data_IF_213598905505
#
_entry.id   IF_213598905505
#
_cell.length_a   1.000
_cell.length_b   1.000
_cell.length_c   1.000
_cell.angle_alpha   90.00
_cell.angle_beta   90.00
_cell.angle_gamma   90.00
#
_symmetry.space_group_name_H-M   'P 1'
#
loop_
_entity.id
_entity.type
_entity.pdbx_description
1 polymer ?
#
# COMPACT_ATOMS: atom_id res chain seq x y z
N UNK A 1 13.75 12.39 -13.79
CA UNK A 1 12.64 13.09 -14.76
C UNK A 1 11.07 13.01 -14.10
N UNK A 2 10.72 14.37 -13.87
CA UNK A 2 9.40 14.38 -13.43
C UNK A 2 8.35 14.31 -14.47
N UNK A 3 6.87 13.35 -14.13
CA UNK A 3 5.88 13.13 -15.24
C UNK A 3 5.73 14.68 -16.05
N UNK A 4 5.62 15.22 -14.76
CA UNK A 4 4.66 16.93 -15.26
C UNK A 4 5.79 17.93 -16.51
N UNK A 5 7.36 17.43 -16.41
CA UNK A 5 8.38 17.70 -16.77
C UNK A 5 8.42 17.20 -18.82
N UNK A 6 7.68 16.76 -18.88
CA UNK A 6 7.27 15.96 -20.28
C UNK A 6 6.25 16.49 -21.41
N UNK A 7 6.82 16.52 -22.40
CA UNK A 7 5.89 16.49 -23.71
C UNK A 7 4.96 15.41 -24.18
N UNK A 8 5.66 14.66 -23.96
CA UNK A 8 4.06 13.30 -23.85
C UNK A 8 3.23 13.25 -23.11
N UNK A 9 3.52 13.78 -21.53
CA UNK A 9 2.72 14.08 -20.50
C UNK A 9 1.60 15.80 -21.03
N UNK A 10 2.50 16.56 -21.52
CA UNK A 10 1.16 17.46 -22.19
C UNK A 10 0.78 17.46 -22.91
N UNK A 11 0.87 16.46 -24.12
CA UNK A 11 -0.17 15.83 -25.16
C UNK A 11 -1.46 14.88 -24.25
N UNK A 12 -1.02 14.09 -23.26
CA UNK A 12 -1.76 13.13 -22.63
C UNK A 12 -2.34 14.03 -22.36
N UNK A 13 -2.47 14.86 -21.33
CA UNK A 13 -3.71 15.60 -20.23
C UNK A 13 -4.17 17.02 -20.86
N UNK A 14 -3.99 17.10 -22.42
CA UNK A 14 -4.76 17.75 -23.41
C UNK A 14 -5.21 16.66 -24.37
N UNK A 15 -5.99 15.70 -24.11
CA UNK A 15 -6.30 14.77 -24.95
C UNK A 15 -7.62 14.07 -25.28
N UNK A 16 -8.34 14.78 -23.39
CA UNK A 16 -9.69 15.13 -23.64
C UNK A 16 -10.73 15.39 -24.60
N UNK A 17 -11.42 15.28 -25.00
CA UNK A 17 -12.91 15.13 -26.13
C UNK A 17 -13.81 15.27 -25.49
N UNK A 18 -14.50 16.78 -24.84
CA UNK A 18 -15.52 17.21 -24.49
C UNK A 18 -16.82 16.85 -25.96
N UNK A 19 -16.86 16.85 -26.86
CA UNK A 19 -17.82 16.15 -28.25
C UNK A 19 -17.72 14.99 -28.05
N UNK A 20 -17.31 14.42 -28.07
CA UNK A 20 -17.34 12.73 -27.72
C UNK A 20 -17.10 12.08 -26.62
N UNK A 21 -16.83 12.62 -25.44
CA UNK A 21 -16.85 12.51 -24.33
C UNK A 21 -15.99 11.41 -24.08
N UNK A 22 -14.56 11.72 -24.31
CA UNK A 22 -13.38 10.54 -24.45
C UNK A 22 -12.87 11.37 -23.17
N UNK A 23 -12.47 10.56 -22.01
CA UNK A 23 -11.64 11.04 -21.00
C UNK A 23 -10.40 11.01 -21.16
N UNK A 24 -9.16 11.55 -20.54
CA UNK A 24 -7.44 11.60 -20.54
C UNK A 24 -7.16 10.28 -19.65
N UNK A 25 -7.09 9.30 -20.24
CA UNK A 25 -6.13 8.14 -20.28
C UNK A 25 -4.79 8.27 -20.67
N UNK A 26 -3.88 7.25 -19.97
CA UNK A 26 -2.45 7.21 -19.83
C UNK A 26 -2.81 5.58 -20.28
N UNK A 27 -2.58 5.28 -21.40
CA UNK A 27 -2.47 3.74 -22.15
C UNK A 27 -4.63 3.74 -21.57
N UNK A 28 -4.37 2.66 -21.31
CA UNK A 28 -6.01 2.10 -20.86
C UNK A 28 -6.80 2.92 -19.78
N UNK A 29 -5.45 2.90 -18.82
CA UNK A 29 -6.13 3.82 -17.30
C UNK A 29 -6.22 5.32 -17.50
N UNK A 30 -6.94 5.16 -16.72
CA UNK A 30 -8.00 7.24 -16.35
C UNK A 30 -7.06 7.71 -16.07
N UNK A 31 -6.73 9.12 -16.45
CA UNK A 31 -5.63 9.53 -16.11
C UNK A 31 -5.69 9.79 -14.08
N UNK A 32 -7.24 10.20 -13.83
CA UNK A 32 -6.99 9.90 -12.33
C UNK A 32 -6.77 9.14 -11.94
N UNK A 33 -6.81 7.68 -12.22
CA UNK A 33 -6.43 6.62 -11.24
C UNK A 33 -5.20 6.49 -11.39
N UNK A 34 -4.55 7.05 -11.84
CA UNK A 34 -3.23 6.91 -12.72
C UNK A 34 -2.08 7.63 -11.18
N UNK A 35 -2.88 9.01 -11.48
CA UNK A 35 -2.23 10.23 -10.56
C UNK A 35 -2.68 10.12 -9.06
N UNK A 36 -3.75 9.32 -8.58
CA UNK A 36 -4.60 8.69 -7.50
C UNK A 36 -4.59 7.39 -7.29
N UNK A 37 -3.54 6.54 -7.22
CA UNK A 37 -3.42 5.11 -6.57
C UNK A 37 -4.14 4.87 -5.45
N UNK A 38 -4.76 3.79 -5.01
CA UNK A 38 -4.73 2.70 -3.59
C UNK A 38 -3.70 2.70 -3.16
N UNK A 39 -3.80 2.72 -1.86
CA UNK A 39 -2.24 1.73 -1.20
C UNK A 39 -2.10 0.55 -1.97
N UNK A 40 -3.02 -0.49 -2.21
CA UNK A 40 -2.95 -1.55 -2.52
C UNK A 40 -3.65 -1.65 -3.87
N UNK A 41 -3.10 -2.34 -4.81
CA UNK A 41 -3.61 -3.09 -6.41
C UNK A 41 -3.58 -4.13 -6.43
N UNK A 42 -4.85 -4.97 -6.88
CA UNK A 42 -4.31 -6.13 -7.05
C UNK A 42 -4.56 -6.81 -8.49
N UNK A 43 -4.38 -7.66 -9.27
CA UNK A 43 -4.83 -7.86 -10.91
C UNK A 43 -4.69 -9.48 -11.09
N UNK A 44 -5.34 -9.57 -12.00
CA UNK A 44 -5.79 -11.03 -12.65
C UNK A 44 -4.86 -10.77 -14.34
N UNK A 45 -3.75 -11.55 -14.28
CA UNK A 45 -2.83 -10.93 -15.46
C UNK A 45 -3.45 -11.96 -16.61
N UNK A 46 -4.58 -13.49 -16.28
CA UNK A 46 -4.91 -13.74 -17.16
C UNK A 46 -6.24 -13.23 -18.06
N UNK A 47 -7.13 -12.76 -17.30
CA UNK A 47 -8.15 -12.03 -17.54
C UNK A 47 -7.99 -10.52 -18.02
N UNK A 48 -6.79 -9.90 -17.41
CA UNK A 48 -6.71 -8.16 -17.36
C UNK A 48 -5.08 -8.11 -17.37
N UNK A 49 -4.66 -8.42 -18.60
CA UNK A 49 -2.72 -8.43 -18.58
C UNK A 49 -2.52 -7.16 -18.63
N UNK A 50 -3.32 -6.05 -18.42
CA UNK A 50 -2.79 -4.89 -19.38
C UNK A 50 -3.21 -4.06 -17.85
N UNK A 51 -3.46 -4.66 -16.48
CA UNK A 51 -3.46 -4.38 -15.25
C UNK A 51 -4.54 -2.86 -15.34
N UNK A 52 -5.90 -2.91 -15.75
CA UNK A 52 -6.62 -1.48 -15.65
C UNK A 52 -7.87 -2.40 -14.47
N UNK A 53 -8.26 -3.33 -14.08
CA UNK A 53 -9.04 -3.58 -13.35
C UNK A 53 -8.10 -3.73 -11.93
N UNK A 54 -8.57 -3.17 -11.38
CA UNK A 54 -8.04 -3.39 -9.98
C UNK A 54 -9.10 -4.55 -8.75
N UNK A 55 -9.07 -5.23 -8.11
CA UNK A 55 -9.91 -5.93 -7.67
C UNK A 55 -8.97 -6.00 -5.85
N UNK A 56 -8.47 -5.04 -5.51
CA UNK A 56 -8.53 -4.78 -4.73
C UNK A 56 -9.72 -4.99 -3.56
N UNK A 57 -10.29 -4.15 -4.20
CA UNK A 57 -11.34 -3.22 -3.23
C UNK A 57 -12.60 -4.54 -3.20
N UNK A 58 -12.68 -5.68 -4.20
CA UNK A 58 -14.00 -6.94 -4.29
C UNK A 58 -13.62 -7.79 -2.73
N UNK A 59 -14.66 -7.72 -2.60
CA UNK A 59 -14.91 -9.04 -0.89
C UNK A 59 -14.31 -10.26 -1.26
N UNK A 60 -14.82 -10.54 -2.77
CA UNK A 60 -13.74 -12.74 -3.22
C UNK A 60 -12.55 -12.36 -3.38
N UNK A 61 -11.80 -11.00 -3.30
CA UNK A 61 -10.71 -11.33 -3.36
C UNK A 61 -9.49 -10.90 -2.48
N UNK A 62 -10.21 -10.82 -0.87
CA UNK A 62 -9.93 -10.08 0.34
C UNK A 62 -8.83 -11.19 0.59
N UNK A 63 -9.38 -12.52 0.64
CA UNK A 63 -8.00 -13.62 1.34
C UNK A 63 -7.01 -13.55 0.10
N UNK A 64 -6.89 -13.36 -1.05
CA UNK A 64 -5.98 -13.37 -2.00
C UNK A 64 -5.41 -11.99 -1.43
N UNK A 65 -5.85 -10.82 -1.29
CA UNK A 65 -5.50 -9.66 -0.92
C UNK A 65 -4.43 -10.00 0.31
N UNK A 66 -4.55 -10.30 1.30
CA UNK A 66 -4.21 -10.34 2.82
C UNK A 66 -3.38 -11.44 2.66
N UNK A 67 -3.26 -12.54 1.77
CA UNK A 67 -1.74 -13.40 1.90
C UNK A 67 -0.98 -12.77 0.95
N UNK A 68 -1.01 -12.08 0.11
CA UNK A 68 -0.52 -11.58 -0.93
C UNK A 68 0.40 -10.17 0.00
N UNK A 69 -0.08 -9.31 0.79
CA UNK A 69 0.35 -8.19 1.90
C UNK A 69 0.98 -9.31 2.70
N UNK A 70 0.81 -10.24 3.23
CA UNK A 70 1.72 -11.10 4.37
C UNK A 70 2.96 -10.99 3.65
N UNK A 71 3.20 -11.85 2.65
CA UNK A 71 4.27 -12.31 1.84
C UNK A 71 4.95 -11.13 1.55
N UNK A 72 4.41 -10.42 1.41
CA UNK A 72 5.10 -9.41 1.08
C UNK A 72 5.87 -8.48 2.19
N UNK A 73 5.18 -8.42 3.24
CA UNK A 73 5.58 -7.29 4.35
C UNK A 73 6.77 -8.07 5.15
N UNK A 74 6.50 -9.75 4.74
CA UNK A 74 7.50 -10.47 5.55
C UNK A 74 8.79 -10.20 4.81
N UNK A 75 8.38 -10.56 3.62
CA UNK A 75 9.67 -10.12 3.09
C UNK A 75 10.40 -8.64 2.92
N UNK A 76 10.20 -8.02 3.23
CA UNK A 76 10.22 -6.72 4.07
C UNK A 76 10.75 -6.19 5.56
N UNK A 77 10.07 -6.91 6.04
CA UNK A 77 10.76 -7.37 7.46
C UNK A 77 11.86 -8.18 7.35
N UNK A 78 11.97 -9.34 6.30
CA UNK A 78 13.57 -10.29 6.31
C UNK A 78 14.54 -9.49 5.51
N UNK A 79 14.35 -8.35 4.88
CA UNK A 79 15.41 -7.42 3.92
C UNK A 79 15.36 -6.09 5.24
N UNK A 80 15.10 -5.82 6.00
CA UNK A 80 15.10 -4.96 6.92
C UNK A 80 14.79 -3.36 6.21
N UNK A 81 13.69 -3.68 5.14
CA UNK A 81 13.29 -2.45 4.23
C UNK A 81 13.00 -1.62 5.05
N UNK A 82 13.60 -0.35 4.65
CA UNK A 82 13.79 0.76 5.50
C UNK A 82 12.50 2.06 4.90
N UNK A 83 11.76 1.01 4.16
CA UNK A 83 10.76 1.50 2.95
C UNK A 83 9.21 0.77 3.42
N UNK A 84 9.58 -0.28 4.80
CA UNK A 84 8.51 -0.40 4.62
C UNK A 84 7.82 0.36 5.78
N UNK A 85 6.79 0.81 4.95
CA UNK A 85 5.67 2.11 5.77
C UNK A 85 4.49 1.78 6.06
N UNK A 86 4.21 2.30 7.18
CA UNK A 86 2.95 2.26 8.27
C UNK A 86 2.57 3.67 8.31
N UNK A 87 1.57 4.51 8.38
CA UNK A 87 1.00 5.33 9.30
C UNK A 87 1.81 6.75 8.97
N UNK A 88 2.40 6.52 7.80
CA UNK A 88 3.15 7.39 7.46
C UNK A 88 4.49 7.79 8.03
N UNK A 89 4.84 6.63 8.39
CA UNK A 89 6.17 6.41 8.64
C UNK A 89 6.59 4.85 8.44
N UNK A 90 8.59 4.96 8.66
CA UNK A 90 9.03 3.65 8.50
C UNK A 90 9.02 2.55 9.53
N UNK A 91 8.55 1.80 9.44
CA UNK A 91 8.61 0.77 10.67
C UNK A 91 9.84 0.57 11.46
N UNK A 92 10.90 -0.08 10.41
CA UNK A 92 12.31 -0.25 10.88
C UNK A 92 13.08 1.04 11.04
N UNK A 93 13.16 1.80 10.80
CA UNK A 93 13.73 3.20 11.39
C UNK A 93 12.77 3.28 13.17
N UNK A 94 11.59 3.35 13.58
CA UNK A 94 11.00 3.25 14.43
C UNK A 94 12.08 2.12 15.78
N UNK A 95 11.78 0.63 14.60
CA UNK A 95 12.87 -0.65 15.65
C UNK A 95 14.21 0.19 15.49
N UNK A 96 14.64 0.73 14.76
CA UNK A 96 16.44 0.55 14.74
C UNK A 96 16.67 1.97 15.76
N UNK A 97 15.67 3.03 16.28
CA UNK A 97 15.85 3.96 17.00
C UNK A 97 15.63 3.52 18.07
N UNK A 98 14.59 2.37 18.52
CA UNK A 98 14.25 1.66 19.75
C UNK A 98 12.79 2.31 20.55
N UNK A 99 12.11 3.70 19.48
CA UNK A 99 10.82 4.30 19.92
C UNK A 99 9.89 4.04 20.69
N UNK A 100 9.72 2.43 20.62
CA UNK A 100 8.41 1.32 21.10
C UNK A 100 9.25 1.61 22.94
N UNK A 101 10.37 1.80 23.09
CA UNK A 101 10.72 2.02 24.93
C UNK A 101 10.29 3.07 25.13
N UNK A 102 9.93 4.33 24.08
CA UNK A 102 9.15 5.30 24.80
C UNK A 102 7.74 5.32 24.89
N UNK A 103 6.99 4.31 24.52
CA UNK A 103 5.43 3.89 24.56
C UNK A 103 4.90 4.38 23.31
N UNK A 104 5.72 4.98 22.21
CA UNK A 104 5.13 5.46 20.63
C UNK A 104 5.14 3.92 20.24
N UNK A 105 3.87 4.53 19.34
CA UNK A 105 2.91 3.28 18.58
C UNK A 105 2.72 3.43 16.90
N UNK A 106 2.83 2.56 16.53
CA UNK A 106 2.55 2.73 14.90
C UNK A 106 1.35 1.77 14.49
N UNK A 107 0.04 2.40 14.08
CA UNK A 107 -1.38 1.80 13.67
C UNK A 107 -0.97 0.93 12.44
N UNK A 108 -1.39 0.02 12.49
CA UNK A 108 -1.54 -0.87 10.87
C UNK A 108 -2.18 -0.58 9.93
N UNK A 109 -2.14 1.09 9.54
CA UNK A 109 -2.93 1.53 8.04
C UNK A 109 -1.62 1.73 7.56
N UNK A 110 -1.66 2.00 6.06
CA UNK A 110 -1.05 2.10 4.92
C UNK A 110 -0.62 3.54 5.06
N UNK A 111 -1.76 4.72 4.65
CA UNK A 111 -1.34 5.80 4.98
C UNK A 111 -1.55 6.53 6.43
N UNK A 112 -0.96 7.44 6.73
CA UNK A 112 -1.49 8.49 7.95
C UNK A 112 -3.18 9.19 7.49
N UNK A 113 -4.37 8.63 8.64
CA UNK A 113 -5.55 9.31 8.45
C UNK A 113 -5.57 11.00 9.07
N UNK A 114 -5.64 12.08 8.46
CA UNK A 114 -5.38 13.44 9.24
C UNK A 114 -6.79 13.29 10.12
N UNK A 115 -7.92 12.63 9.08
CA UNK A 115 -9.38 12.70 9.82
C UNK A 115 -9.92 12.19 10.92
N UNK A 116 -8.99 10.78 11.04
CA UNK A 116 -8.44 10.14 12.35
C UNK A 116 -7.44 9.93 12.58
N UNK A 117 -6.88 10.85 12.91
CA UNK A 117 -5.26 10.53 13.47
C UNK A 117 -4.93 9.36 14.87
N UNK A 118 -5.98 9.26 15.75
CA UNK A 118 -5.30 9.06 16.70
C UNK A 118 -4.96 7.36 16.59
N UNK A 119 -3.56 7.07 17.26
CA UNK A 119 -3.14 5.62 17.66
C UNK A 119 -4.26 5.38 19.26
N UNK A 120 -4.85 5.66 19.98
CA UNK A 120 -5.54 5.28 21.12
C UNK A 120 -6.79 4.45 20.91
N UNK A 121 -7.72 4.35 19.79
CA UNK A 121 -8.53 3.66 19.82
C UNK A 121 -8.49 2.09 20.18
N UNK A 122 -9.76 1.78 21.06
CA UNK A 122 -9.57 0.61 21.07
C UNK A 122 -10.00 -0.87 20.25
N UNK A 123 -8.80 -1.59 20.02
CA UNK A 123 -9.38 -2.42 19.04
C UNK A 123 -8.38 -2.08 17.68
N UNK A 124 -7.42 -0.87 17.98
CA UNK A 124 -6.86 -0.31 17.05
C UNK A 124 -5.20 -1.82 16.72
N UNK A 125 -5.48 -2.00 15.59
CA UNK A 125 -3.88 -3.27 15.35
C UNK A 125 -2.78 -1.87 15.29
N UNK A 126 -1.59 -2.84 15.87
CA UNK A 126 -0.33 -1.53 15.97
C UNK A 126 0.54 -2.67 15.31
N UNK A 127 1.48 -2.08 14.89
CA UNK A 127 2.77 -3.04 14.35
C UNK A 127 3.57 -3.43 15.43
N UNK A 128 4.53 -4.82 15.90
CA UNK A 128 4.99 -5.07 16.67
C UNK A 128 6.78 -3.99 16.36
N UNK A 129 6.99 -3.33 16.80
CA UNK A 129 7.95 -2.37 17.27
C UNK A 129 9.31 -2.72 18.25
N UNK A 130 9.38 -3.76 19.05
CA UNK A 130 10.11 -4.79 19.82
C UNK A 130 10.76 -5.73 18.62
N UNK A 131 11.84 -5.32 18.05
CA UNK A 131 12.72 -6.51 17.38
C UNK A 131 13.15 -7.96 18.14
N UNK A 132 13.34 -7.42 19.20
CA UNK A 132 13.36 -8.88 19.88
C UNK A 132 12.04 -9.98 20.38
N UNK A 133 11.13 -9.59 19.93
CA UNK A 133 9.73 -10.05 19.70
C UNK A 133 8.88 -10.15 18.47
N UNK A 134 10.24 -10.06 17.42
CA UNK A 134 10.03 -10.45 16.06
C UNK A 134 10.52 -11.82 15.67
N UNK A 135 9.93 -12.86 15.72
CA UNK A 135 10.43 -14.10 15.66
C UNK A 135 11.30 -14.48 14.40
N UNK A 136 12.21 -15.38 14.24
CA UNK A 136 12.23 -15.75 12.97
C UNK A 136 11.50 -16.87 12.01
N UNK A 137 10.60 -17.24 12.55
CA UNK A 137 9.52 -17.50 12.20
C UNK A 137 8.05 -17.43 12.33
N UNK A 138 7.71 -16.22 12.02
CA UNK A 138 6.73 -15.67 11.91
C UNK A 138 5.22 -16.43 10.77
N UNK A 139 6.22 -16.73 9.68
CA UNK A 139 5.60 -17.59 8.45
C UNK A 139 4.70 -18.75 9.28
N UNK A 140 4.58 -19.65 9.99
CA UNK A 140 3.73 -20.71 10.12
C UNK A 140 2.55 -20.03 11.53
N UNK A 141 2.94 -19.05 11.84
CA UNK A 141 1.94 -18.50 12.95
C UNK A 141 0.59 -17.79 12.73
N UNK A 142 0.84 -16.83 11.34
CA UNK A 142 0.04 -16.59 10.44
C UNK A 142 -0.75 -17.34 9.56
N UNK A 143 0.13 -18.78 9.29
CA UNK A 143 -1.08 -19.57 8.69
C UNK A 143 -2.33 -20.12 9.18
N UNK A 144 -1.85 -20.18 11.14
CA UNK A 144 -3.02 -20.87 11.37
C UNK A 144 -3.99 -20.31 12.11
N UNK A 145 -4.00 -18.58 12.25
CA UNK A 145 -4.69 -17.73 12.36
C UNK A 145 -5.73 -17.18 11.27
N UNK A 146 -6.10 -17.81 10.19
CA UNK A 146 -7.20 -17.79 9.52
C UNK A 146 -8.26 -18.64 9.69
#
# INVERSE_FOLDING_TARGET
MDLYASLSFEGIRNSADPTTGKPITIGERKLKDYIFRPPEELYDLETDPNEVHNLAGELKYQDKLLQMRTILEQWQDDTKDLWMWKDGTSVWRYRLHGYHREGLRIPDRFDFDPENASNKVPGMRVVELDPARLSENDFENNQRRG
#
